data_IF_344223558316
#
_entry.id   IF_344223558316
#
_cell.length_a   1.000
_cell.length_b   1.000
_cell.length_c   1.000
_cell.angle_alpha   90.00
_cell.angle_beta   90.00
_cell.angle_gamma   90.00
#
_symmetry.space_group_name_H-M   'P 1'
#
loop_
_entity.id
_entity.type
_entity.pdbx_description
1 polymer ?
#
# COMPACT_ATOMS: atom_id res chain seq x y z
N UNK A 1 51.90 31.07 16.71
CA UNK A 1 51.42 31.56 17.08
C UNK A 1 49.63 31.70 16.51
N UNK A 2 50.20 32.79 15.10
CA UNK A 2 49.01 33.30 14.51
C UNK A 2 48.49 32.50 13.51
N UNK A 3 49.50 31.60 12.77
CA UNK A 3 49.55 30.48 11.96
C UNK A 3 48.48 29.00 12.49
N UNK A 4 48.76 29.16 13.47
CA UNK A 4 47.88 27.82 13.96
C UNK A 4 46.19 28.24 14.31
N UNK A 5 46.06 29.44 14.57
CA UNK A 5 44.55 30.16 14.97
C UNK A 5 43.87 30.32 13.43
N UNK A 6 44.78 30.61 12.40
CA UNK A 6 44.01 30.52 10.96
C UNK A 6 43.95 29.25 10.41
N UNK A 7 44.86 28.24 10.60
CA UNK A 7 44.29 26.90 10.49
C UNK A 7 42.99 25.97 10.83
N UNK A 8 42.95 26.36 12.34
CA UNK A 8 41.86 25.82 12.83
C UNK A 8 40.45 26.85 12.47
N UNK A 9 40.24 27.96 12.24
CA UNK A 9 39.21 28.59 11.96
C UNK A 9 39.17 27.84 10.49
N UNK A 10 40.12 28.08 9.33
CA UNK A 10 39.52 27.33 8.07
C UNK A 10 39.13 25.89 8.19
N UNK A 11 39.59 24.93 9.39
CA UNK A 11 38.84 23.36 9.26
C UNK A 11 37.91 23.33 9.81
N UNK A 12 37.64 24.58 10.58
CA UNK A 12 36.31 24.60 10.92
C UNK A 12 35.45 24.97 10.37
N UNK A 13 35.70 25.78 9.42
CA UNK A 13 34.62 26.74 8.07
C UNK A 13 34.13 25.11 7.30
N UNK A 14 35.32 24.64 6.91
CA UNK A 14 35.27 23.09 6.22
C UNK A 14 34.13 22.24 6.70
N UNK A 15 34.12 22.48 7.90
CA UNK A 15 33.54 20.92 8.48
C UNK A 15 32.09 21.29 9.14
N UNK A 16 31.50 22.58 8.87
CA UNK A 16 30.26 23.36 8.94
C UNK A 16 30.23 23.34 7.61
N UNK A 17 30.56 23.41 6.40
CA UNK A 17 30.23 23.17 4.94
C UNK A 17 29.49 21.86 4.59
N UNK A 18 30.16 20.76 5.23
CA UNK A 18 29.77 19.52 4.58
C UNK A 18 28.70 18.99 5.68
N UNK A 19 28.34 19.67 6.99
CA UNK A 19 27.51 19.32 8.01
C UNK A 19 25.80 19.76 7.25
N UNK A 20 26.29 21.14 6.73
CA UNK A 20 25.61 21.59 6.15
C UNK A 20 24.74 20.97 4.89
N UNK A 21 25.68 20.35 3.94
CA UNK A 21 25.40 19.66 2.91
C UNK A 21 24.77 18.50 3.47
N UNK A 22 25.31 17.28 4.40
CA UNK A 22 24.58 16.07 4.82
C UNK A 22 23.10 16.57 5.47
N UNK A 23 23.02 17.70 5.66
CA UNK A 23 21.18 18.33 5.98
C UNK A 23 20.35 18.28 4.74
N UNK A 24 20.54 18.15 3.58
CA UNK A 24 19.67 18.94 2.68
C UNK A 24 19.43 17.54 1.85
N UNK A 25 20.64 15.97 2.40
CA UNK A 25 20.06 14.82 1.82
C UNK A 25 19.07 14.33 2.57
N UNK A 26 18.37 14.83 3.54
CA UNK A 26 17.73 13.80 4.35
C UNK A 26 16.00 14.79 4.13
N UNK A 27 15.41 15.40 3.78
CA UNK A 27 14.56 16.62 3.42
C UNK A 27 13.82 15.55 2.02
N UNK A 28 14.21 14.64 1.61
CA UNK A 28 13.19 13.57 0.31
C UNK A 28 12.29 13.61 0.74
N UNK A 29 11.16 13.84 1.62
CA UNK A 29 10.06 13.63 1.84
C UNK A 29 9.33 13.63 0.22
N UNK A 30 9.37 12.21 -0.46
CA UNK A 30 8.58 11.48 -1.75
C UNK A 30 7.10 11.45 -1.10
N UNK A 31 6.44 12.61 -1.28
CA UNK A 31 4.86 12.41 -1.22
C UNK A 31 4.40 11.39 -2.66
N UNK A 32 4.47 10.12 -2.21
CA UNK A 32 3.27 9.48 -3.52
C UNK A 32 1.97 10.16 -3.30
N UNK A 33 1.28 11.06 -4.17
CA UNK A 33 0.94 11.28 -4.86
C UNK A 33 -0.39 10.31 -4.83
N UNK A 34 -1.59 9.76 -4.09
CA UNK A 34 -2.55 8.34 -4.59
C UNK A 34 -3.57 9.26 -4.73
N UNK A 35 -4.57 8.54 -6.11
CA UNK A 35 -5.69 8.58 -6.54
C UNK A 35 -6.15 7.35 -6.19
N UNK A 36 -6.84 7.42 -4.66
CA UNK A 36 -7.56 6.05 -4.38
C UNK A 36 -9.25 5.99 -5.04
N UNK A 37 -9.32 7.14 -4.61
CA UNK A 37 -11.02 7.10 -5.11
C UNK A 37 -11.92 6.54 -6.51
N UNK A 38 -10.39 6.78 -7.74
CA UNK A 38 -10.82 5.83 -8.82
C UNK A 38 -11.12 3.93 -8.64
N UNK A 39 -10.34 3.89 -7.56
CA UNK A 39 -10.37 2.37 -7.20
C UNK A 39 -11.68 1.75 -6.78
N UNK A 40 -12.48 2.85 -6.41
CA UNK A 40 -13.64 2.55 -4.75
C UNK A 40 -15.07 1.84 -5.76
N UNK A 41 -14.59 1.81 -7.43
CA UNK A 41 -15.91 1.33 -7.85
C UNK A 41 -14.84 1.29 -9.33
N UNK A 42 -15.47 -0.81 -9.86
CA UNK A 42 -15.07 -0.82 -11.51
C UNK A 42 -14.83 -2.70 -11.10
N UNK A 43 -14.69 -2.80 -12.20
CA UNK A 43 -14.02 -4.51 -12.55
C UNK A 43 -12.52 -4.50 -12.17
N UNK A 44 -12.11 -5.40 -11.71
CA UNK A 44 -10.70 -6.06 -11.07
C UNK A 44 -9.83 -7.12 -11.39
N UNK A 45 -8.54 -7.18 -11.59
CA UNK A 45 -7.78 -8.47 -11.81
C UNK A 45 -6.89 -8.76 -11.14
N UNK A 46 -6.54 -9.13 -9.74
CA UNK A 46 -5.62 -10.19 -9.29
C UNK A 46 -5.04 -11.25 -9.40
N UNK A 47 -3.66 -10.72 -9.74
CA UNK A 47 -2.48 -12.22 -9.74
C UNK A 47 -1.94 -12.58 -8.78
N UNK A 48 -1.71 -13.84 -7.86
CA UNK A 48 -1.23 -14.64 -7.06
C UNK A 48 -0.24 -15.08 -7.43
N UNK A 49 0.36 -16.13 -6.73
CA UNK A 49 1.59 -16.99 -6.53
C UNK A 49 0.99 -17.87 -5.36
N UNK A 50 0.12 -18.95 -5.92
CA UNK A 50 -0.29 -19.72 -4.78
C UNK A 50 0.57 -21.17 -5.20
N UNK A 51 1.41 -22.29 -4.42
CA UNK A 51 2.21 -22.79 -5.04
C UNK A 51 3.08 -23.49 -6.29
N UNK A 52 3.54 -22.09 -6.58
CA UNK A 52 4.34 -22.03 -7.79
C UNK A 52 3.59 -21.62 -8.94
N UNK A 53 2.65 -21.99 -9.14
CA UNK A 53 1.49 -21.05 -9.80
C UNK A 53 0.97 -20.05 -9.83
N UNK A 54 0.45 -19.66 -10.64
CA UNK A 54 0.12 -18.20 -11.29
C UNK A 54 -1.61 -18.22 -10.58
N UNK A 55 -2.19 -17.92 -9.73
CA UNK A 55 -3.55 -17.66 -9.99
C UNK A 55 -4.25 -16.69 -10.14
N UNK A 56 -4.93 -16.14 -10.96
CA UNK A 56 -5.94 -14.88 -10.98
C UNK A 56 -7.21 -15.09 -10.72
N UNK A 57 -7.60 -13.86 -9.87
CA UNK A 57 -8.52 -13.58 -9.01
C UNK A 57 -9.38 -12.12 -9.79
N UNK A 58 -10.70 -12.45 -10.40
CA UNK A 58 -11.32 -11.14 -10.80
C UNK A 58 -12.52 -10.39 -9.68
N UNK A 59 -12.61 -9.61 -9.36
CA UNK A 59 -13.62 -8.84 -8.62
C UNK A 59 -14.20 -7.36 -9.18
N UNK A 60 -15.03 -7.19 -8.82
CA UNK A 60 -16.30 -6.05 -8.86
C UNK A 60 -16.74 -5.45 -7.53
N UNK A 61 -16.50 -4.27 -7.86
CA UNK A 61 -17.05 -3.49 -6.75
C UNK A 61 -18.00 -2.71 -7.20
N UNK A 62 -18.98 -2.37 -6.53
CA UNK A 62 -20.15 -1.86 -6.40
C UNK A 62 -20.63 -1.04 -5.50
N UNK A 63 -20.72 -0.08 -5.49
CA UNK A 63 -20.91 0.71 -4.23
C UNK A 63 -20.33 0.17 -2.48
N UNK A 64 -21.34 -0.55 -1.83
CA UNK A 64 -20.52 -1.19 -0.39
C UNK A 64 -19.88 -2.25 -0.59
N UNK A 65 -20.00 -3.28 -1.75
CA UNK A 65 -19.85 -4.58 -2.16
C UNK A 65 -18.92 -5.03 -2.87
N UNK A 66 -18.15 -6.00 -2.71
CA UNK A 66 -17.28 -6.45 -3.77
C UNK A 66 -17.49 -8.36 -3.63
N UNK A 67 -17.58 -8.05 -5.29
CA UNK A 67 -17.98 -9.74 -5.82
C UNK A 67 -16.36 -10.15 -6.37
N UNK A 68 -16.07 -11.32 -5.87
CA UNK A 68 -14.62 -12.50 -6.05
C UNK A 68 -15.37 -13.33 -6.80
N UNK A 69 -14.61 -13.62 -7.70
CA UNK A 69 -14.65 -14.95 -8.93
C UNK A 69 -13.18 -15.49 -8.92
N UNK A 70 -12.99 -16.89 -8.21
CA UNK A 70 -11.46 -17.27 -7.90
C UNK A 70 -12.08 -18.73 -8.34
N UNK A 71 -11.42 -19.26 -9.44
CA UNK A 71 -11.47 -20.98 -9.64
C UNK A 71 -12.64 -21.42 -9.77
N UNK A 72 -13.83 -20.63 -10.34
CA UNK A 72 -15.42 -20.66 -10.47
C UNK A 72 -16.36 -20.73 -9.33
N UNK A 73 -15.54 -19.96 -8.38
CA UNK A 73 -15.85 -20.31 -6.76
C UNK A 73 -16.56 -18.45 -6.79
N UNK A 74 -17.24 -18.00 -6.57
CA UNK A 74 -18.23 -16.58 -6.24
C UNK A 74 -18.22 -16.40 -4.78
N UNK A 75 -17.52 -15.16 -4.14
CA UNK A 75 -17.58 -15.02 -2.84
C UNK A 75 -17.95 -13.65 -3.10
N UNK A 76 -18.64 -12.73 -1.79
CA UNK A 76 -19.13 -11.50 -1.94
C UNK A 76 -18.80 -11.39 -0.37
N UNK A 77 -18.27 -9.81 -0.66
CA UNK A 77 -18.15 -9.38 0.91
C UNK A 77 -18.51 -7.65 1.00
N UNK A 78 -19.26 -7.49 2.37
CA UNK A 78 -19.38 -5.95 2.65
C UNK A 78 -18.16 -4.77 2.54
N UNK A 79 -17.68 -4.06 2.08
CA UNK A 79 -16.77 -2.87 1.90
C UNK A 79 -17.51 -1.67 2.59
N UNK A 80 -16.35 -1.68 3.73
CA UNK A 80 -16.39 -0.33 4.02
C UNK A 80 -15.06 0.52 3.91
N UNK A 81 -14.86 1.73 3.46
CA UNK A 81 -14.12 2.94 3.41
C UNK A 81 -14.33 3.19 4.65
N UNK A 82 -12.86 3.57 5.20
CA UNK A 82 -12.33 4.02 6.38
C UNK A 82 -11.66 5.46 5.91
N UNK A 83 -10.55 5.34 5.05
CA UNK A 83 -10.29 6.77 4.58
C UNK A 83 -10.45 6.50 2.84
N UNK A 84 -10.34 7.66 1.95
CA UNK A 84 -9.91 7.13 0.35
C UNK A 84 -9.10 5.82 -0.07
N UNK A 85 -8.27 5.68 0.57
CA UNK A 85 -7.05 4.75 0.62
C UNK A 85 -7.02 3.14 1.53
N UNK A 86 -7.89 3.25 2.75
CA UNK A 86 -8.09 2.03 2.97
C UNK A 86 -9.27 1.27 3.48
N UNK A 87 -9.83 0.13 3.05
CA UNK A 87 -10.85 -0.19 2.98
C UNK A 87 -10.86 -1.17 4.49
N UNK A 88 -12.17 -2.28 4.33
CA UNK A 88 -12.22 -3.23 5.28
C UNK A 88 -13.46 -3.95 4.67
N UNK A 89 -12.74 -5.47 4.44
CA UNK A 89 -14.02 -6.37 3.83
C UNK A 89 -14.28 -7.33 4.73
N UNK A 90 -15.61 -7.49 5.10
CA UNK A 90 -16.64 -8.59 5.87
C UNK A 90 -17.51 -9.30 4.73
N UNK A 91 -17.01 -10.78 4.80
CA UNK A 91 -17.07 -11.62 3.89
C UNK A 91 -18.91 -11.60 4.08
N UNK A 92 -19.81 -11.73 3.01
CA UNK A 92 -21.19 -11.85 3.41
C UNK A 92 -21.63 -13.34 4.26
N UNK A 93 -20.78 -14.11 3.24
CA UNK A 93 -21.41 -15.38 4.32
C UNK A 93 -20.27 -16.87 4.56
N UNK A 94 -19.29 -16.22 5.30
CA UNK A 94 -18.38 -17.00 6.11
C UNK A 94 -18.64 -18.38 6.21
N UNK A 95 -18.00 -19.47 5.91
CA UNK A 95 -18.16 -21.03 6.27
C UNK A 95 -17.20 -21.08 7.07
N UNK A 96 -16.16 -20.59 8.09
CA UNK A 96 -15.46 -20.63 9.17
C UNK A 96 -15.34 -19.42 9.82
N UNK A 97 -14.84 -19.82 11.05
CA UNK A 97 -14.38 -18.52 12.05
C UNK A 97 -13.16 -17.59 11.75
N UNK A 98 -12.34 -18.41 10.39
CA UNK A 98 -11.30 -17.46 10.26
C UNK A 98 -11.80 -16.76 8.64
N UNK A 99 -12.64 -17.21 8.29
CA UNK A 99 -13.64 -16.23 7.26
C UNK A 99 -14.71 -14.82 7.98
N UNK A 100 -14.90 -15.06 9.09
CA UNK A 100 -16.07 -14.33 10.08
C UNK A 100 -14.70 -13.48 10.42
N UNK A 101 -13.39 -13.34 10.16
CA UNK A 101 -12.31 -12.28 10.70
C UNK A 101 -12.46 -11.44 9.17
N UNK A 102 -12.79 -9.90 9.55
CA UNK A 102 -12.94 -8.97 8.24
C UNK A 102 -11.25 -8.67 8.19
N UNK A 103 -11.25 -8.30 6.59
CA UNK A 103 -9.67 -7.98 6.01
C UNK A 103 -9.41 -6.67 6.34
N UNK A 104 -8.50 -5.96 6.19
CA UNK A 104 -7.95 -4.98 6.46
C UNK A 104 -7.06 -4.43 4.84
N UNK A 105 -7.72 -3.60 4.12
CA UNK A 105 -6.89 -3.65 2.80
C UNK A 105 -6.15 -1.41 2.75
N UNK A 106 -5.05 -1.21 2.48
CA UNK A 106 -4.62 -0.31 2.73
C UNK A 106 -3.91 -0.32 0.90
N UNK A 107 -4.35 0.68 0.30
CA UNK A 107 -3.67 1.18 -0.95
C UNK A 107 -2.26 2.04 -0.77
N UNK A 108 -1.32 1.32 -1.07
CA UNK A 108 0.04 2.15 -0.96
C UNK A 108 0.93 3.39 -1.88
N UNK A 109 0.03 2.52 -3.65
CA UNK A 109 0.61 3.65 -4.38
C UNK A 109 -0.70 2.88 -5.47
N UNK A 110 -0.93 4.40 -6.35
CA UNK A 110 -1.96 4.28 -7.30
C UNK A 110 -0.86 4.35 -8.85
N UNK A 111 -1.27 3.72 -10.04
CA UNK A 111 -0.89 4.61 -11.43
C UNK A 111 -2.25 4.24 -12.22
N UNK A 112 -2.45 4.71 -13.10
CA UNK A 112 -3.33 5.15 -14.62
C UNK A 112 -4.21 3.40 -13.93
N UNK A 113 -4.45 2.92 -14.18
CA UNK A 113 -5.37 1.71 -13.97
C UNK A 113 -5.31 0.61 -13.11
N UNK A 114 -4.17 0.40 -12.29
CA UNK A 114 -3.34 -0.57 -10.90
C UNK A 114 -2.76 0.51 -9.98
N UNK A 115 -3.65 -0.43 -8.62
CA UNK A 115 -2.68 0.13 -7.41
C UNK A 115 -1.94 -1.13 -7.00
N UNK A 116 -1.11 -0.71 -6.08
CA UNK A 116 -0.33 -1.71 -5.07
C UNK A 116 -0.97 -1.91 -3.87
N UNK A 117 -1.15 -2.59 -3.31
CA UNK A 117 -2.13 -2.62 -1.49
C UNK A 117 -1.39 -3.56 -0.75
N UNK A 118 -1.89 -3.20 0.23
CA UNK A 118 -1.19 -4.26 1.70
C UNK A 118 -2.65 -4.98 2.02
N UNK A 119 -2.63 -5.62 2.89
CA UNK A 119 -3.66 -6.51 3.21
C UNK A 119 -3.34 -7.71 4.48
N UNK A 120 -4.23 -7.34 5.43
CA UNK A 120 -3.84 -8.77 6.78
C UNK A 120 -5.15 -8.86 7.86
N UNK A 121 -5.74 -9.60 7.77
CA UNK A 121 -6.45 -9.84 8.64
C UNK A 121 -6.74 -8.52 9.68
N UNK A 122 -7.80 -7.91 10.51
CA UNK A 122 -7.68 -6.54 10.97
C UNK A 122 -7.30 -7.51 12.47
N UNK A 123 -6.35 -6.52 12.95
CA UNK A 123 -5.80 -6.76 14.50
C UNK A 123 -4.14 -7.75 14.05
N UNK A 124 -4.22 -8.10 12.85
CA UNK A 124 -2.55 -8.62 12.70
C UNK A 124 -1.84 -8.32 12.18
N UNK A 125 -1.29 -7.18 12.43
CA UNK A 125 0.15 -6.54 12.16
C UNK A 125 0.96 -7.41 11.60
N UNK A 126 1.03 -8.71 12.33
CA UNK A 126 2.80 -9.15 11.74
C UNK A 126 2.80 -9.79 10.24
N UNK A 127 1.30 -10.27 9.93
CA UNK A 127 0.83 -10.85 8.70
C UNK A 127 0.90 -10.24 7.47
N UNK A 128 1.23 -9.37 7.77
CA UNK A 128 0.89 -8.12 6.08
C UNK A 128 1.32 -8.91 4.85
N UNK A 129 0.45 -8.99 3.88
CA UNK A 129 0.65 -9.24 2.70
C UNK A 129 0.39 -8.51 1.28
N UNK A 130 1.43 -8.36 0.86
CA UNK A 130 0.87 -7.15 -0.75
C UNK A 130 0.88 -7.62 -2.00
N UNK A 131 -0.02 -6.58 -2.68
CA UNK A 131 -0.08 -7.44 -3.84
C UNK A 131 -0.47 -6.15 -4.87
N UNK A 132 -0.96 -6.27 -6.32
CA UNK A 132 -1.04 -4.94 -7.11
C UNK A 132 -2.29 -6.02 -7.97
N UNK A 133 -3.49 -4.96 -7.97
CA UNK A 133 -4.07 -5.15 -8.95
C UNK A 133 -4.54 -4.40 -9.85
N UNK A 134 -5.15 -4.85 -11.17
CA UNK A 134 -5.60 -3.97 -12.07
C UNK A 134 -6.58 -3.39 -12.63
N UNK A 135 -7.30 -2.25 -12.49
CA UNK A 135 -8.65 -2.12 -13.24
C UNK A 135 -8.75 -2.44 -14.71
N UNK A 136 -9.84 -3.23 -15.14
CA UNK A 136 -9.92 -3.28 -16.70
C UNK A 136 -11.60 -2.51 -16.76
N UNK A 137 -11.95 -2.14 -15.86
CA UNK A 137 -13.23 -1.34 -16.39
C UNK A 137 -13.71 -0.78 -15.10
#
# INVERSE_FOLDING_TARGET
MKMDLLMYISQKNKLNKYLFLLIFIFISCYNVSRNCNDFHEGEFVFKSIINGEIKTSKFIRIRNYEIEIFENKIDSAKIRWVNDCECILTKLNPKSNQEKRPIQIKILSTKENSYTFEYSLVGDLANKRRGKVIKIK
#
